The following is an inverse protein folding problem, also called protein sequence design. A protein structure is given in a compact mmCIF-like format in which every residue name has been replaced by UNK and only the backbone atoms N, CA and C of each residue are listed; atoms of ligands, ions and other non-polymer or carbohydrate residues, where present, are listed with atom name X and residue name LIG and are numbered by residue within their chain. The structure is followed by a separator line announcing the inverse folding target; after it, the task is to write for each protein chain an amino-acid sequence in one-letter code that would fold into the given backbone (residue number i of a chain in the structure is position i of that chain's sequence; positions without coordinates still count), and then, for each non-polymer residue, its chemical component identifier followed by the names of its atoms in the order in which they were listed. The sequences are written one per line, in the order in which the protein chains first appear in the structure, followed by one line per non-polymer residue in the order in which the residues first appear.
data_IF_188945091850
#
_entry.id   IF_188945091850
#
_cell.length_a   1.000
_cell.length_b   1.000
_cell.length_c   1.000
_cell.angle_alpha   90.00
_cell.angle_beta   90.00
_cell.angle_gamma   90.00
#
_symmetry.space_group_name_H-M   'P 1'
#
loop_
_entity.id
_entity.type
_entity.pdbx_description
1 polymer ?
#
# COMPACT_ATOMS: atom_id res chain seq x y z
N UNK A 1 -3.46 -3.24 -8.94
CA UNK A 1 -4.76 -3.09 -8.98
C UNK A 1 -5.11 -2.00 -7.64
N UNK A 2 -5.48 -1.01 -7.40
CA UNK A 2 -6.24 -0.24 -5.91
C UNK A 2 -7.73 -0.79 -5.77
N UNK A 3 -8.14 -0.65 -5.08
CA UNK A 3 -9.24 -1.41 -4.40
C UNK A 3 -9.99 0.27 -4.31
N UNK A 4 -11.36 0.76 -4.51
CA UNK A 4 -12.32 1.63 -4.11
C UNK A 4 -13.29 1.02 -3.47
N UNK A 5 -13.33 -0.04 -2.65
CA UNK A 5 -14.16 -0.75 -2.00
C UNK A 5 -13.97 -1.01 -0.98
N UNK A 6 -12.60 -1.45 -0.06
CA UNK A 6 -11.65 -1.72 1.10
C UNK A 6 -11.17 -0.19 1.85
N UNK A 7 -11.38 -0.48 3.02
CA UNK A 7 -10.81 0.49 4.09
C UNK A 7 -9.33 0.96 3.81
N UNK A 8 -9.02 2.19 3.48
CA UNK A 8 -7.75 2.79 3.42
C UNK A 8 -7.07 2.67 4.48
N UNK A 9 -6.46 1.41 5.35
CA UNK A 9 -5.65 1.09 6.29
C UNK A 9 -4.60 0.26 6.68
N UNK A 10 -3.72 0.25 5.38
CA UNK A 10 -2.47 0.14 5.23
C UNK A 10 -1.44 0.94 4.64
N UNK A 11 -0.13 1.42 5.29
CA UNK A 11 0.76 2.04 5.37
C UNK A 11 1.89 1.50 4.65
N UNK A 12 2.53 2.25 3.87
CA UNK A 12 3.42 1.73 2.91
C UNK A 12 4.69 2.13 3.37
N UNK A 13 5.97 1.99 3.45
CA UNK A 13 7.25 2.55 3.82
C UNK A 13 8.50 2.26 3.00
N UNK A 14 9.62 3.01 2.90
CA UNK A 14 9.27 4.34 3.40
C UNK A 14 8.26 5.85 3.40
N UNK A 15 7.71 5.61 1.97
CA UNK A 15 6.81 6.91 1.86
C UNK A 15 5.91 7.35 2.66
N UNK A 16 5.44 6.42 3.09
CA UNK A 16 4.12 6.73 4.64
C UNK A 16 2.90 7.07 4.07
N UNK A 17 2.16 6.69 2.56
CA UNK A 17 0.85 6.76 1.72
C UNK A 17 0.14 5.46 2.76
N UNK A 18 -0.81 5.78 2.26
CA UNK A 18 -2.31 5.20 3.69
C UNK A 18 -3.44 4.65 2.69
N UNK A 19 -3.17 4.78 1.57
CA UNK A 19 -4.49 5.32 0.52
C UNK A 19 -4.81 3.74 0.11
N UNK A 20 -4.28 2.64 0.85
CA UNK A 20 -4.41 1.54 -0.02
C UNK A 20 -5.34 0.77 1.12
N UNK A 21 -5.44 -0.49 0.52
CA UNK A 21 -6.22 -2.03 1.70
C UNK A 21 -5.27 -2.20 1.48
N UNK A 22 -5.07 -3.70 2.40
CA UNK A 22 -3.91 -4.19 2.31
C UNK A 22 -3.70 -5.39 1.48
N UNK A 23 -5.04 -5.77 0.82
CA UNK A 23 -5.01 -6.85 -0.59
C UNK A 23 -4.52 -6.04 -1.63
N UNK A 24 -4.67 -4.59 -1.78
CA UNK A 24 -3.68 -3.90 -2.65
C UNK A 24 -2.41 -4.17 -2.78
N UNK A 25 -1.89 -3.26 -1.66
CA UNK A 25 -0.78 -3.49 -1.26
C UNK A 25 0.07 -4.78 -1.46
N UNK A 26 -0.53 -6.16 -0.83
CA UNK A 26 -0.11 -7.35 -1.58
C UNK A 26 -0.04 -7.53 -3.02
N UNK A 27 -0.80 -7.14 -3.77
CA UNK A 27 -1.09 -7.34 -4.98
C UNK A 27 0.24 -6.78 -5.62
N UNK A 28 0.36 -5.23 -5.04
CA UNK A 28 1.86 -3.96 -5.61
C UNK A 28 2.89 -5.04 -5.88
N UNK A 29 2.51 -5.60 -4.20
CA UNK A 29 4.30 -6.20 -3.85
C UNK A 29 4.52 -7.27 -4.57
N UNK A 30 3.25 -7.89 -4.91
CA UNK A 30 3.56 -9.46 -6.47
C UNK A 30 4.57 -8.54 -7.24
N UNK A 31 3.51 -7.75 -7.87
CA UNK A 31 4.10 -7.07 -9.02
C UNK A 31 5.01 -6.05 -9.31
N UNK A 32 4.85 -4.69 -9.02
CA UNK A 32 5.85 -3.70 -9.17
C UNK A 32 6.57 -3.38 -7.91
N UNK A 33 6.24 -4.17 -6.55
CA UNK A 33 6.91 -3.59 -5.35
C UNK A 33 7.32 -2.12 -5.33
N UNK A 34 6.72 -1.14 -5.89
CA UNK A 34 6.68 0.82 -5.89
C UNK A 34 5.26 1.05 -5.80
N UNK A 35 5.43 1.89 -4.37
CA UNK A 35 4.23 2.42 -4.13
C UNK A 35 3.47 3.48 -5.11
N UNK A 36 2.03 3.17 -5.19
CA UNK A 36 1.68 3.46 -6.85
C UNK A 36 1.32 4.94 -6.99
N UNK A 37 1.11 5.69 -5.74
CA UNK A 37 1.08 7.12 -5.26
C UNK A 37 2.93 7.68 -5.90
N UNK A 38 3.43 7.46 -5.17
CA UNK A 38 4.79 8.56 -5.37
C UNK A 38 5.86 7.34 -6.27
N UNK A 39 5.79 6.47 -6.72
CA UNK A 39 6.63 5.05 -7.49
C UNK A 39 7.64 5.07 -6.42
N UNK A 40 7.97 5.23 -5.20
CA UNK A 40 9.09 5.28 -4.27
C UNK A 40 8.92 3.59 -3.94
N UNK A 41 10.40 2.74 -3.73
CA UNK A 41 10.30 1.33 -3.78
C UNK A 41 9.88 1.64 -2.01
N UNK A 42 8.94 0.15 -2.56
CA UNK A 42 8.38 -0.39 -1.14
C UNK A 42 9.15 -1.41 -0.56
N UNK A 43 9.44 -1.01 1.13
CA UNK A 43 10.32 -2.06 1.36
C UNK A 43 9.25 -2.90 2.70
N UNK A 44 8.21 -2.27 3.30
CA UNK A 44 7.45 -2.72 4.12
C UNK A 44 6.42 -1.82 3.68
N UNK A 45 5.07 -2.55 4.62
CA UNK A 45 3.44 -1.94 5.01
C UNK A 45 3.41 -2.71 6.30
N UNK A 46 2.79 -1.87 6.55
CA UNK A 46 1.73 -1.79 8.27
C UNK A 46 0.25 -1.35 8.26
N UNK A 47 -0.65 -2.83 8.49
CA UNK A 47 -1.99 -2.44 8.96
C UNK A 47 -1.88 -1.61 10.15
N UNK A 48 -2.40 -0.20 9.94
CA UNK A 48 -2.70 0.47 10.63
C UNK A 48 -3.76 0.46 11.43
N UNK A 49 -3.93 0.19 12.78
CA UNK A 49 -5.65 0.19 13.80
C UNK A 49 -5.60 1.52 14.53
N UNK A 50 -7.09 2.33 13.87
CA UNK A 50 -7.28 3.41 14.65
C UNK A 50 -8.77 3.23 15.53
#
# INVERSE_FOLDING_TARGET
VVCFDSPRNTAVFPCGHLQFCTQCVVSVMRERKCCPVCQLAIEEYRKVYL
#
